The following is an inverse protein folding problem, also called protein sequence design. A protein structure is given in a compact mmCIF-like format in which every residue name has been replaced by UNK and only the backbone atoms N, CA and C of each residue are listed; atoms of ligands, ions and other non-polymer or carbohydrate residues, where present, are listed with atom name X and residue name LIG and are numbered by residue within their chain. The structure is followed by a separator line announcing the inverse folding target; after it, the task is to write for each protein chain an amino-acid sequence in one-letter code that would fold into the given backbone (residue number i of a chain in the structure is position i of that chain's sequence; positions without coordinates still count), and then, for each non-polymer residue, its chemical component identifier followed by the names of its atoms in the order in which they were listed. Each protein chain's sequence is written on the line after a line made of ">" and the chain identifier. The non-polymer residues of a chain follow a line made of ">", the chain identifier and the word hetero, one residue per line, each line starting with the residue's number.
data_IF_507109094986
#
_entry.id   IF_507109094986
#
_cell.length_a   1.000
_cell.length_b   1.000
_cell.length_c   1.000
_cell.angle_alpha   90.00
_cell.angle_beta   90.00
_cell.angle_gamma   90.00
#
_symmetry.space_group_name_H-M   'P 1'
#
loop_
_entity.id
_entity.type
_entity.pdbx_description
1 polymer ?
#
# COMPACT_ATOMS: atom_id res chain seq x y z
N UNK A 1 -9.53 14.73 -11.58
CA UNK A 1 -9.55 15.76 -10.32
C UNK A 1 -8.58 15.25 -9.35
N UNK A 2 -8.30 16.47 -8.52
CA UNK A 2 -7.92 16.47 -7.41
C UNK A 2 -8.90 18.00 -7.09
N UNK A 3 -9.55 18.23 -6.11
CA UNK A 3 -9.94 19.47 -5.02
C UNK A 3 -9.51 19.71 -3.92
N UNK A 4 -8.68 20.75 -3.05
CA UNK A 4 -8.29 21.31 -2.15
C UNK A 4 -9.46 21.49 -1.58
N UNK A 5 -10.30 21.83 -0.42
CA UNK A 5 -11.33 22.66 -0.10
C UNK A 5 -10.19 22.84 1.74
N UNK A 6 -10.25 24.30 1.79
CA UNK A 6 -10.45 24.98 2.98
C UNK A 6 -11.56 25.02 4.25
N UNK A 7 -11.14 25.31 5.08
CA UNK A 7 -12.12 24.85 6.19
C UNK A 7 -12.82 26.61 6.19
N UNK A 8 -12.74 27.27 5.45
CA UNK A 8 -13.51 28.36 5.58
C UNK A 8 -14.85 28.46 4.35
N UNK A 9 -15.42 29.20 5.02
CA UNK A 9 -17.44 28.56 4.66
C UNK A 9 -17.41 30.39 3.55
N UNK A 10 -17.46 30.60 2.57
CA UNK A 10 -18.11 31.77 1.45
C UNK A 10 -19.84 32.07 1.90
N UNK A 11 -20.17 32.79 2.60
CA UNK A 11 -21.51 33.04 2.46
C UNK A 11 -22.30 34.11 1.17
N UNK A 12 -23.04 33.27 0.66
CA UNK A 12 -24.01 33.83 -0.25
C UNK A 12 -25.28 34.60 0.15
N UNK A 13 -25.43 35.15 -0.05
CA UNK A 13 -26.61 36.24 -0.12
C UNK A 13 -27.77 36.52 -0.69
N UNK A 14 -28.85 36.51 -0.49
CA UNK A 14 -30.07 36.50 -1.23
C UNK A 14 -30.78 37.82 -1.18
N UNK A 15 -31.60 38.05 -2.23
CA UNK A 15 -32.29 39.04 -3.08
C UNK A 15 -32.48 39.92 -1.42
N UNK A 16 -32.63 39.65 -0.27
CA UNK A 16 -32.64 40.44 0.61
C UNK A 16 -31.86 40.90 1.86
N UNK A 17 -30.73 40.26 1.24
CA UNK A 17 -29.30 40.48 2.55
C UNK A 17 -29.23 39.27 3.05
N UNK A 18 -30.03 38.69 3.46
CA UNK A 18 -30.28 37.37 4.20
C UNK A 18 -29.37 36.41 3.94
N UNK A 19 -28.38 35.77 4.58
CA UNK A 19 -27.04 34.51 3.76
C UNK A 19 -28.62 33.21 3.79
N UNK A 20 -28.21 33.13 2.13
CA UNK A 20 -29.07 31.70 1.72
C UNK A 20 -28.60 30.64 1.77
N UNK A 21 -27.23 30.34 1.39
CA UNK A 21 -26.48 28.98 1.60
C UNK A 21 -24.89 29.58 1.95
N UNK A 22 -24.30 28.06 2.19
CA UNK A 22 -22.44 28.47 1.92
C UNK A 22 -21.79 27.66 0.87
N UNK A 23 -20.96 28.64 0.25
CA UNK A 23 -20.26 27.88 -0.53
C UNK A 23 -18.89 27.07 0.12
N UNK A 24 -18.11 26.07 -0.54
CA UNK A 24 -17.16 25.49 0.02
C UNK A 24 -15.68 26.39 -0.44
N UNK A 25 -14.83 27.04 0.35
CA UNK A 25 -13.96 28.03 0.38
C UNK A 25 -12.91 26.63 -0.63
N UNK A 26 -12.64 26.99 -2.50
CA UNK A 26 -11.46 26.17 -2.64
C UNK A 26 -10.24 26.93 -2.71
N UNK A 27 -9.12 26.19 -2.73
CA UNK A 27 -8.12 26.41 -2.14
C UNK A 27 -7.33 25.84 -3.55
N UNK A 28 -7.40 24.94 -4.11
CA UNK A 28 -6.70 24.21 -5.48
C UNK A 28 -7.86 23.48 -6.13
N UNK A 29 -7.53 23.54 -7.41
CA UNK A 29 -8.26 22.45 -8.28
C UNK A 29 -7.23 22.15 -9.80
N UNK A 30 -7.06 20.53 -9.94
CA UNK A 30 -6.24 20.07 -10.47
C UNK A 30 -7.05 18.73 -11.57
N UNK A 31 -6.72 18.84 -12.60
CA UNK A 31 -6.83 17.27 -13.28
C UNK A 31 -5.57 16.84 -13.69
N UNK A 32 -5.37 15.59 -13.77
CA UNK A 32 -3.86 14.90 -14.04
C UNK A 32 -4.24 13.72 -15.64
N UNK A 33 -3.72 13.32 -15.93
CA UNK A 33 -3.24 12.09 -16.60
C UNK A 33 -3.07 10.85 -15.42
N UNK A 34 -3.40 9.40 -16.39
CA UNK A 34 -3.81 8.60 -15.38
C UNK A 34 -2.31 8.64 -14.67
N UNK A 35 -0.93 8.72 -14.99
CA UNK A 35 -0.13 8.38 -14.53
C UNK A 35 0.86 9.89 -13.46
N UNK A 36 -0.43 10.62 -13.03
CA UNK A 36 -0.14 11.95 -12.55
C UNK A 36 0.54 13.20 -12.64
N UNK A 37 0.39 13.20 -14.56
CA UNK A 37 1.23 14.27 -15.21
C UNK A 37 -0.18 15.61 -15.46
N UNK A 38 0.35 17.04 -14.56
CA UNK A 38 -0.99 17.61 -15.05
C UNK A 38 -1.68 18.33 -15.87
N UNK A 39 -2.77 18.42 -16.49
CA UNK A 39 -3.28 18.98 -17.55
C UNK A 39 -3.48 20.16 -17.89
N UNK A 40 -2.66 20.57 -18.73
CA UNK A 40 -2.86 21.90 -19.43
C UNK A 40 -4.10 22.27 -19.09
N UNK A 41 -4.19 23.60 -19.23
CA UNK A 41 -5.56 24.26 -18.55
C UNK A 41 -6.39 23.90 -18.38
N UNK A 42 -6.15 22.81 -17.42
CA UNK A 42 -6.98 21.93 -16.05
C UNK A 42 -6.58 22.55 -14.68
N UNK A 43 -6.50 23.67 -14.51
CA UNK A 43 -5.48 23.71 -13.27
C UNK A 43 -6.39 25.09 -12.64
N UNK A 44 -6.52 25.18 -11.62
CA UNK A 44 -6.86 26.52 -10.76
C UNK A 44 -6.83 26.62 -9.36
N UNK A 45 -6.33 27.61 -8.89
CA UNK A 45 -5.86 27.67 -7.36
C UNK A 45 -5.67 29.26 -6.78
N UNK A 46 -6.80 29.48 -5.80
CA UNK A 46 -6.98 31.01 -4.99
C UNK A 46 -5.62 31.49 -4.41
N UNK A 47 -4.08 31.07 -5.12
CA UNK A 47 -3.19 31.82 -4.24
C UNK A 47 -2.13 31.01 -2.97
N UNK A 48 -1.27 31.45 -3.25
CA UNK A 48 -0.21 31.09 -2.12
C UNK A 48 0.31 29.50 -2.27
N UNK A 49 -0.13 28.70 -3.37
CA UNK A 49 0.22 27.73 -4.19
C UNK A 49 0.22 26.71 -3.25
N UNK A 50 -0.23 25.57 -3.32
CA UNK A 50 -0.64 24.27 -2.74
C UNK A 50 0.21 23.61 -2.80
N UNK A 51 0.95 22.57 -2.39
CA UNK A 51 2.38 22.24 -2.39
C UNK A 51 1.83 20.65 -2.60
N UNK A 52 0.58 19.99 -2.29
CA UNK A 52 0.22 19.02 -2.73
C UNK A 52 -0.74 18.10 -4.19
N UNK A 53 -0.27 17.24 -4.76
CA UNK A 53 -1.24 16.94 -6.01
C UNK A 53 -1.57 15.44 -5.69
N UNK A 54 -0.79 14.80 -7.25
CA UNK A 54 -1.35 13.33 -7.37
C UNK A 54 -1.31 12.35 -6.13
N UNK A 55 -2.44 11.71 -5.49
CA UNK A 55 -2.41 10.78 -4.90
C UNK A 55 -1.70 11.51 -3.27
N UNK A 56 -1.93 12.51 -3.18
CA UNK A 56 -1.71 13.46 -1.91
C UNK A 56 0.09 13.65 -1.57
N UNK A 57 0.45 13.22 -2.87
CA UNK A 57 1.52 13.24 -2.70
C UNK A 57 2.30 14.65 -2.94
N UNK A 58 3.66 15.21 -2.38
CA UNK A 58 4.18 16.70 -2.59
C UNK A 58 4.82 16.96 -3.73
N UNK A 59 4.33 17.65 -4.28
CA UNK A 59 4.93 18.26 -5.42
C UNK A 59 6.29 18.95 -4.60
N UNK A 60 7.26 18.30 -5.31
CA UNK A 60 8.82 19.46 -5.47
C UNK A 60 8.86 19.86 -6.85
N UNK A 61 8.71 21.14 -6.87
CA UNK A 61 8.68 21.93 -8.09
C UNK A 61 10.06 22.97 -8.17
N UNK A 62 11.14 22.77 -7.08
CA UNK A 62 12.41 23.12 -7.15
C UNK A 62 13.40 23.15 -8.41
N UNK A 63 13.43 21.97 -8.70
CA UNK A 63 14.25 21.26 -9.95
C UNK A 63 13.76 21.55 -11.37
N UNK A 64 12.61 20.71 -11.12
CA UNK A 64 11.87 20.55 -12.95
C UNK A 64 10.73 21.31 -12.92
N UNK A 65 10.33 22.09 -12.11
CA UNK A 65 9.24 23.51 -12.02
C UNK A 65 7.50 22.29 -11.49
N UNK A 66 6.50 23.09 -12.05
CA UNK A 66 5.33 22.90 -11.43
C UNK A 66 4.97 21.54 -11.64
N UNK A 67 4.65 20.61 -10.51
CA UNK A 67 3.70 19.35 -10.89
C UNK A 67 4.55 18.25 -11.92
N UNK A 68 6.27 18.27 -12.07
CA UNK A 68 6.74 18.00 -12.73
C UNK A 68 7.93 16.56 -11.55
N UNK A 69 7.81 16.67 -10.88
CA UNK A 69 8.20 16.13 -9.88
C UNK A 69 7.38 16.06 -8.08
N UNK A 70 7.41 14.66 -7.73
CA UNK A 70 6.36 14.39 -6.99
C UNK A 70 7.20 13.44 -5.57
N UNK A 71 7.39 14.06 -4.50
CA UNK A 71 7.75 13.10 -3.16
C UNK A 71 6.76 12.51 -2.81
N UNK A 72 7.38 10.67 -2.89
CA UNK A 72 6.81 9.16 -2.80
C UNK A 72 6.74 8.90 -0.95
N UNK A 73 8.39 9.81 -0.48
CA UNK A 73 9.19 9.13 0.90
C UNK A 73 9.98 8.63 0.78
N UNK A 74 9.87 7.45 0.06
CA UNK A 74 11.00 6.53 -0.57
C UNK A 74 11.65 7.09 -1.68
N UNK A 75 10.97 7.57 -2.77
CA UNK A 75 11.29 7.34 -3.76
C UNK A 75 10.63 8.98 -4.75
N UNK A 76 11.75 9.82 -5.55
CA UNK A 76 10.96 10.56 -5.87
C UNK A 76 10.50 10.40 -7.50
N UNK A 77 9.13 11.00 -7.68
CA UNK A 77 8.50 10.50 -8.91
C UNK A 77 7.97 11.36 -10.03
N UNK A 78 8.81 11.06 -11.62
CA UNK A 78 8.35 12.19 -12.11
C UNK A 78 7.09 11.75 -13.11
N UNK A 79 5.85 12.26 -12.96
CA UNK A 79 4.88 12.01 -13.52
C UNK A 79 4.84 11.81 -15.00
N UNK A 80 5.52 12.76 -15.61
CA UNK A 80 5.61 13.00 -17.11
C UNK A 80 5.95 11.71 -18.24
N UNK A 81 7.12 11.00 -17.36
CA UNK A 81 7.71 9.82 -18.07
C UNK A 81 6.76 8.53 -17.17
N UNK A 82 5.66 8.73 -16.15
CA UNK A 82 5.88 7.83 -15.49
C UNK A 82 6.49 7.16 -14.73
N UNK A 83 7.90 7.27 -14.29
CA UNK A 83 8.65 6.38 -13.46
C UNK A 83 8.95 7.37 -12.29
N UNK A 84 9.61 6.25 -11.46
CA UNK A 84 10.53 6.92 -9.98
C UNK A 84 11.84 6.96 -10.98
N UNK A 85 12.63 8.01 -10.16
CA UNK A 85 14.45 8.26 -10.39
C UNK A 85 15.30 7.66 -10.06
N UNK A 86 14.56 6.76 -9.18
CA UNK A 86 15.83 6.07 -8.17
C UNK A 86 15.34 4.54 -8.31
N UNK A 87 16.08 3.65 -7.85
CA UNK A 87 15.70 2.24 -7.80
C UNK A 87 15.28 2.03 -6.36
N UNK A 88 14.14 1.19 -6.80
CA UNK A 88 13.21 -0.10 -5.73
C UNK A 88 14.22 -0.03 -4.50
N UNK A 89 14.15 0.37 -3.37
CA UNK A 89 15.03 0.06 -2.24
C UNK A 89 14.84 -2.10 -2.22
N UNK A 90 13.66 -2.01 -2.23
CA UNK A 90 13.07 -3.81 -2.25
C UNK A 90 13.60 -4.56 -3.91
N UNK A 91 14.28 -4.05 -4.90
CA UNK A 91 14.63 -4.35 -6.12
C UNK A 91 15.07 -5.96 -5.66
N UNK A 92 15.80 -6.49 -5.04
CA UNK A 92 16.29 -7.92 -4.55
C UNK A 92 15.34 -8.82 -4.10
N UNK A 93 14.19 -7.96 -3.57
CA UNK A 93 13.08 -8.78 -3.27
C UNK A 93 12.34 -9.13 -4.43
N UNK A 94 11.96 -8.32 -5.28
CA UNK A 94 11.26 -8.60 -6.48
C UNK A 94 12.34 -8.36 -7.91
N UNK A 95 12.87 -9.41 -8.18
CA UNK A 95 14.06 -9.57 -9.14
C UNK A 95 12.75 -9.37 -10.81
N UNK A 96 12.19 -9.72 -10.92
CA UNK A 96 11.20 -9.73 -12.20
C UNK A 96 10.09 -8.56 -12.26
N UNK A 97 10.37 -7.72 -11.21
CA UNK A 97 9.36 -6.31 -11.58
C UNK A 97 10.42 -5.10 -11.61
N UNK A 98 9.97 -4.61 -13.42
CA UNK A 98 10.74 -3.04 -13.29
C UNK A 98 10.75 -2.15 -12.06
N UNK A 99 12.37 -1.66 -11.28
CA UNK A 99 12.24 -1.29 -10.30
C UNK A 99 12.48 0.16 -10.07
N UNK A 100 11.95 0.67 -11.35
CA UNK A 100 11.69 2.35 -11.76
C UNK A 100 9.99 2.27 -12.27
N UNK A 101 9.29 1.40 -12.17
CA UNK A 101 7.97 1.38 -12.19
C UNK A 101 6.94 1.40 -11.74
N UNK A 102 6.02 2.75 -11.91
CA UNK A 102 5.17 3.27 -10.87
C UNK A 102 3.77 2.45 -11.02
N UNK A 103 3.41 1.81 -9.94
CA UNK A 103 2.21 0.92 -9.47
C UNK A 103 2.05 -0.08 -10.61
N UNK A 104 2.95 -0.60 -11.04
CA UNK A 104 2.89 -1.96 -12.12
C UNK A 104 2.46 -1.43 -13.59
N UNK A 105 2.81 -0.28 -13.66
CA UNK A 105 1.60 0.19 -14.77
C UNK A 105 0.61 0.28 -14.86
N UNK A 106 -0.24 0.53 -13.42
CA UNK A 106 -1.52 0.01 -13.28
C UNK A 106 -2.07 1.24 -12.46
N UNK A 107 -1.81 2.58 -13.04
CA UNK A 107 -2.13 3.52 -11.78
C UNK A 107 -3.49 4.07 -12.06
N UNK A 108 -4.22 3.51 -12.78
CA UNK A 108 -5.96 3.35 -12.41
C UNK A 108 -6.16 2.16 -11.51
N UNK A 109 -5.27 1.57 -11.07
CA UNK A 109 -6.29 0.46 -10.16
C UNK A 109 -5.47 0.42 -9.31
N UNK A 110 -3.95 0.29 -9.20
CA UNK A 110 -3.03 0.58 -7.90
C UNK A 110 -2.38 1.98 -8.22
N UNK A 111 -2.25 2.21 -6.20
CA UNK A 111 -1.75 2.94 -5.84
C UNK A 111 -0.15 2.79 -4.79
N UNK A 112 1.05 3.24 -5.31
CA UNK A 112 1.83 3.25 -4.59
C UNK A 112 1.77 4.36 -3.26
N UNK A 113 2.39 3.95 -2.24
CA UNK A 113 1.49 4.98 -1.13
C UNK A 113 2.66 5.30 -0.52
N UNK A 114 4.10 4.52 -0.32
CA UNK A 114 4.83 5.09 0.78
C UNK A 114 6.75 4.93 -0.55
N UNK A 115 5.58 4.89 -2.02
CA UNK A 115 7.21 4.77 -2.71
C UNK A 115 8.01 3.36 -2.58
N UNK A 116 7.72 2.24 -1.92
CA UNK A 116 7.62 1.01 -2.06
C UNK A 116 7.17 -0.25 -2.49
N UNK A 117 6.19 -0.29 -2.01
CA UNK A 117 4.96 -1.39 -2.71
C UNK A 117 3.81 -0.59 -3.37
N UNK A 118 3.48 -1.07 -4.53
CA UNK A 118 1.79 -0.97 -4.97
C UNK A 118 1.10 -1.23 -4.35
N UNK A 119 0.32 -0.37 -3.47
CA UNK A 119 -1.17 -0.70 -2.85
C UNK A 119 -2.44 -0.79 -3.64
N UNK A 120 -3.73 -1.57 -2.95
CA UNK A 120 -5.07 -0.72 -3.68
C UNK A 120 -5.59 -0.43 -3.00
N UNK A 121 -6.20 1.42 -3.28
CA UNK A 121 -6.54 2.43 -2.24
C UNK A 121 -7.50 2.10 -1.78
N UNK A 122 -8.34 0.80 -1.86
CA UNK A 122 -9.09 0.14 -0.89
C UNK A 122 -8.92 -0.21 0.39
N UNK A 123 -7.70 -0.98 0.59
CA UNK A 123 -7.40 -1.46 1.73
C UNK A 123 -6.10 -0.23 2.71
N UNK A 124 -6.17 0.92 1.51
CA UNK A 124 -4.87 2.05 2.28
C UNK A 124 -6.09 2.55 3.29
N UNK A 125 -6.89 3.33 2.68
CA UNK A 125 -7.81 3.94 3.12
C UNK A 125 -8.50 3.39 5.00
N UNK A 126 -8.42 2.47 4.90
CA UNK A 126 -8.73 1.98 6.14
C UNK A 126 -7.96 1.45 7.32
N UNK A 127 -6.88 1.61 7.19
CA UNK A 127 -5.63 1.66 8.08
C UNK A 127 -4.77 2.47 8.38
N UNK A 128 -5.00 3.71 9.06
CA UNK A 128 -4.27 4.51 9.78
C UNK A 128 -3.48 4.34 10.37
N UNK A 129 -2.47 3.36 10.57
CA UNK A 129 -1.70 3.12 11.65
C UNK A 129 -0.78 2.01 11.59
N UNK A 130 -0.53 1.52 10.62
CA UNK A 130 0.53 -0.44 10.28
C UNK A 130 0.83 0.09 9.05
N UNK A 131 1.56 0.80 8.60
CA UNK A 131 2.88 0.38 7.85
C UNK A 131 3.57 -0.90 7.95
N UNK A 132 3.54 -1.82 6.64
CA UNK A 132 3.95 -2.96 6.97
C UNK A 132 2.60 -3.88 6.81
N UNK A 133 2.88 -4.62 5.68
CA UNK A 133 1.54 -5.82 5.50
C UNK A 133 0.21 -6.42 4.93
N UNK A 134 0.13 -5.33 4.16
CA UNK A 134 -0.93 -5.27 3.53
C UNK A 134 -1.59 -5.05 1.71
N UNK A 135 -1.27 -6.46 0.63
CA UNK A 135 -0.86 -6.56 0.01
C UNK A 135 -1.84 -8.03 -0.82
N UNK A 136 -1.90 -9.39 -0.06
CA UNK A 136 -2.73 -11.10 -1.08
C UNK A 136 -4.16 -10.04 -1.05
N UNK A 137 -4.73 -9.84 -0.22
CA UNK A 137 -6.12 -10.48 -0.11
C UNK A 137 -7.09 -9.91 -1.27
N UNK A 138 -6.86 -8.27 -2.41
CA UNK A 138 -7.52 -8.38 -3.69
C UNK A 138 -6.56 -8.70 -4.39
N UNK A 139 -5.73 -8.88 -4.64
CA UNK A 139 -5.01 -9.97 -5.62
C UNK A 139 -5.28 -10.96 -5.71
N UNK A 140 -5.78 -11.81 -6.54
CA UNK A 140 -6.00 -13.65 -6.76
C UNK A 140 -4.05 -13.29 -7.39
N UNK A 141 -3.31 -13.78 -6.40
CA UNK A 141 -2.00 -13.56 -6.28
C UNK A 141 -1.34 -12.67 -5.39
N UNK A 142 -1.12 -12.62 -4.38
CA UNK A 142 -0.02 -12.42 -3.42
C UNK A 142 0.52 -11.01 -2.50
N UNK A 143 0.77 -11.36 -1.11
CA UNK A 143 1.19 -10.80 -0.12
C UNK A 143 0.42 -9.90 1.10
N UNK A 144 -0.14 -10.14 1.76
CA UNK A 144 -0.99 -9.76 3.02
C UNK A 144 -0.16 -9.67 4.52
N UNK A 145 1.25 -9.46 4.18
CA UNK A 145 1.98 -9.95 4.98
C UNK A 145 2.08 -10.14 6.55
N UNK A 146 1.19 -10.43 7.29
CA UNK A 146 1.32 -10.08 8.73
C UNK A 146 -0.02 -10.33 10.08
N UNK A 147 -1.07 -10.19 9.54
CA UNK A 147 -1.81 -10.99 10.11
C UNK A 147 -1.30 -12.72 10.04
N UNK A 148 -1.73 -12.98 8.58
CA UNK A 148 -0.85 -14.00 7.85
C UNK A 148 0.68 -14.51 8.85
N UNK A 149 1.64 -13.48 9.05
CA UNK A 149 2.58 -14.04 9.75
C UNK A 149 2.49 -14.98 10.81
N UNK A 150 1.32 -14.77 11.63
CA UNK A 150 1.48 -15.78 12.73
C UNK A 150 0.69 -16.77 12.73
N UNK A 151 -0.21 -16.81 11.30
CA UNK A 151 -1.20 -17.89 11.38
C UNK A 151 -0.50 -19.05 10.00
N UNK A 152 0.20 -18.30 9.12
CA UNK A 152 0.78 -18.61 8.12
C UNK A 152 2.04 -19.80 8.96
N UNK A 153 2.33 -19.63 9.40
CA UNK A 153 3.25 -20.50 10.64
C UNK A 153 2.81 -21.57 11.37
N UNK A 154 1.69 -21.00 12.12
CA UNK A 154 0.96 -22.27 12.13
C UNK A 154 0.00 -23.31 11.20
N UNK A 155 -0.69 -22.25 10.17
CA UNK A 155 -1.28 -23.24 8.94
C UNK A 155 -0.75 -23.91 8.59
N UNK A 156 0.63 -23.11 7.82
CA UNK A 156 1.71 -24.68 7.11
C UNK A 156 1.96 -25.72 7.80
N UNK A 157 2.47 -25.49 9.20
CA UNK A 157 2.74 -26.54 10.25
C UNK A 157 1.72 -27.59 10.66
N UNK A 158 0.33 -27.04 10.49
CA UNK A 158 -1.26 -27.57 10.34
C UNK A 158 -1.45 -28.70 8.86
N UNK A 159 -1.25 -27.82 7.95
CA UNK A 159 -1.27 -28.69 6.44
C UNK A 159 0.49 -29.98 6.18
N UNK A 160 1.09 -29.55 6.77
CA UNK A 160 2.29 -30.74 7.39
C UNK A 160 1.11 -31.74 8.18
N UNK A 161 0.75 -31.73 8.92
CA UNK A 161 0.57 -32.65 9.47
C UNK A 161 -0.63 -33.06 9.61
N UNK A 162 -1.90 -32.69 8.48
CA UNK A 162 -2.49 -33.19 7.43
C UNK A 162 -1.81 -34.18 7.02
N UNK A 163 -0.94 -33.76 5.84
CA UNK A 163 -0.07 -34.31 4.66
C UNK A 163 0.75 -35.92 5.13
N UNK A 164 1.26 -35.46 6.55
CA UNK A 164 1.65 -36.95 7.15
C UNK A 164 0.45 -38.24 7.80
N UNK A 165 -0.70 -37.40 8.00
CA UNK A 165 -1.94 -38.62 8.52
C UNK A 165 -2.25 -38.97 7.17
N UNK A 166 -2.37 -38.44 5.90
CA UNK A 166 -3.04 -38.44 4.61
C UNK A 166 -1.84 -39.91 3.82
N UNK A 167 -0.59 -39.97 4.48
CA UNK A 167 0.53 -40.90 3.55
C UNK A 167 0.11 -42.03 4.72
N UNK A 168 0.16 -41.70 5.98
CA UNK A 168 -0.03 -42.68 6.76
C UNK A 168 -0.92 -43.70 7.00
N UNK A 169 -1.99 -42.78 6.07
CA UNK A 169 -3.56 -43.55 6.02
C UNK A 169 -3.29 -44.44 4.97
N UNK A 170 -3.12 -43.80 3.77
CA UNK A 170 -2.46 -44.43 2.36
C UNK A 170 -1.73 -45.48 2.97
N UNK A 171 -0.81 -45.67 3.58
CA UNK A 171 0.31 -46.43 3.96
C UNK A 171 -0.16 -47.84 5.03
N UNK A 172 -1.44 -47.94 5.33
CA UNK A 172 -2.33 -48.83 5.89
C UNK A 172 -1.53 -48.65 7.80
N UNK A 173 -1.86 -47.16 7.74
CA UNK A 173 -1.81 -47.12 9.27
C UNK A 173 -0.03 -46.90 10.01
N UNK A 174 0.97 -46.96 8.97
CA UNK A 174 2.77 -47.32 8.71
C UNK A 174 3.40 -45.84 8.52
N UNK A 175 3.24 -44.96 9.70
CA UNK A 175 4.32 -43.81 9.33
C UNK A 175 5.70 -43.81 9.06
N UNK A 176 5.69 -43.09 7.94
CA UNK A 176 7.32 -43.05 6.86
C UNK A 176 8.12 -42.78 7.85
N UNK A 177 9.74 -43.04 8.02
CA UNK A 177 10.48 -42.62 8.73
C UNK A 177 11.00 -40.90 8.74
N UNK A 178 10.83 -40.54 7.43
CA UNK A 178 10.69 -39.24 7.12
C UNK A 178 9.83 -38.36 7.09
N UNK A 179 8.81 -38.95 7.87
CA UNK A 179 7.03 -38.16 8.35
C UNK A 179 7.40 -38.39 10.17
N UNK A 180 7.74 -38.99 10.04
CA UNK A 180 8.45 -39.22 11.79
C UNK A 180 9.46 -37.79 12.01
N UNK A 181 10.43 -37.98 11.07
CA UNK A 181 11.22 -36.76 11.35
C UNK A 181 10.85 -35.65 11.17
N UNK A 182 9.82 -35.29 10.30
CA UNK A 182 8.98 -33.93 9.94
C UNK A 182 7.87 -33.97 11.45
N UNK A 183 7.56 -34.70 11.73
CA UNK A 183 6.62 -34.56 13.41
C UNK A 183 7.43 -33.91 14.33
N UNK A 184 8.85 -34.45 14.79
CA UNK A 184 9.91 -33.81 15.19
C UNK A 184 10.10 -32.61 14.97
N UNK A 185 10.24 -31.77 13.61
CA UNK A 185 10.73 -30.66 13.71
C UNK A 185 9.64 -29.93 14.30
N UNK A 186 8.30 -30.23 13.26
CA UNK A 186 6.73 -29.48 13.66
C UNK A 186 7.31 -29.17 15.18
N UNK A 187 7.23 -30.24 16.34
CA UNK A 187 7.10 -30.05 17.72
C UNK A 187 8.12 -29.33 18.52
N UNK A 188 9.64 -29.23 17.78
CA UNK A 188 10.45 -28.29 17.90
C UNK A 188 10.01 -26.84 17.90
N UNK A 189 10.00 -26.24 16.58
CA UNK A 189 9.09 -25.37 15.72
C UNK A 189 8.16 -24.46 16.91
N UNK A 190 6.82 -25.50 17.15
CA UNK A 190 6.05 -25.57 18.17
C UNK A 190 6.41 -25.03 19.15
N UNK A 191 6.92 -25.32 19.93
CA UNK A 191 7.88 -25.00 21.04
C UNK A 191 8.24 -23.63 21.36
N UNK A 192 9.36 -23.45 20.05
CA UNK A 192 9.80 -22.62 19.74
C UNK A 192 8.91 -20.98 19.50
N UNK A 193 7.82 -21.53 18.44
CA UNK A 193 6.89 -20.20 19.15
C UNK A 193 5.88 -20.12 20.07
N UNK A 194 6.20 -20.70 20.76
CA UNK A 194 5.60 -20.44 22.32
C UNK A 194 6.16 -19.89 23.50
N UNK A 195 7.90 -19.77 23.32
CA UNK A 195 8.65 -19.67 23.89
C UNK A 195 8.67 -17.75 23.54
N UNK A 196 8.74 -17.28 22.47
CA UNK A 196 8.70 -16.74 21.92
C UNK A 196 7.52 -15.87 22.22
N UNK A 197 6.35 -16.23 22.15
CA UNK A 197 5.29 -15.63 22.40
C UNK A 197 5.87 -15.03 24.11
N UNK A 198 5.83 -16.02 24.81
CA UNK A 198 6.23 -16.03 26.41
C UNK A 198 6.58 -14.83 26.58
N UNK A 199 7.93 -14.57 26.01
CA UNK A 199 9.01 -13.27 26.20
C UNK A 199 8.11 -12.07 25.17
N UNK A 200 7.69 -11.83 24.38
CA UNK A 200 6.64 -10.84 24.30
C UNK A 200 5.45 -10.38 25.42
N UNK A 201 5.16 -11.09 26.39
CA UNK A 201 4.07 -10.84 27.10
C UNK A 201 4.71 -10.43 28.76
N UNK A 202 6.19 -10.12 28.46
CA UNK A 202 6.82 -9.90 30.02
C UNK A 202 7.77 -8.38 29.44
N UNK A 203 7.35 -7.72 28.63
CA UNK A 203 7.31 -6.50 28.06
C UNK A 203 6.01 -5.91 27.36
#
# INVERSE_FOLDING_TARGET
>A
MLATVGDGKQPIAGSEGLIDHYEANLVSAQDYYPFGMMMSGRKWSAGGGYRYGFNGKENDNEIKGEGNELDFGARIYDPRIGRFLSLDPLSRKYPGINNYSYALNSPIRLIDVDGEEPGDPMIVQGRKGQHRLATERSLGSSLNVGVFARDWEVQGLNALRQEIKDSTTANNGKMRPEDQQTLQKIKTQEKAIGERNKQKRKK
#
